data_IF_590661487326
#
_entry.id   IF_590661487326
#
_cell.length_a   1.000
_cell.length_b   1.000
_cell.length_c   1.000
_cell.angle_alpha   90.00
_cell.angle_beta   90.00
_cell.angle_gamma   90.00
#
_symmetry.space_group_name_H-M   'P 1'
#
loop_
_entity.id
_entity.type
_entity.pdbx_description
1 polymer ?
#
# COMPACT_ATOMS: atom_id res chain seq x y z
N UNK A 1 12.65 -4.08 14.43
CA UNK A 1 11.63 -4.03 13.53
C UNK A 1 10.56 -4.61 14.37
N UNK A 2 10.49 -6.05 15.02
CA UNK A 2 9.45 -6.05 15.46
C UNK A 2 8.62 -5.54 16.49
N UNK A 3 9.11 -4.45 17.16
CA UNK A 3 8.64 -3.68 17.96
C UNK A 3 7.64 -3.15 16.89
N UNK A 4 7.89 -2.48 15.99
CA UNK A 4 7.24 -1.95 14.77
C UNK A 4 6.09 -2.88 14.45
N UNK A 5 6.27 -4.26 14.17
CA UNK A 5 5.30 -4.91 13.75
C UNK A 5 4.08 -5.40 15.01
N UNK A 6 4.54 -5.24 16.25
CA UNK A 6 3.61 -5.39 17.52
C UNK A 6 3.07 -3.58 17.27
N UNK A 7 3.42 -2.91 17.00
CA UNK A 7 2.49 -1.30 17.05
C UNK A 7 1.94 -1.03 15.88
N UNK A 8 2.28 -1.71 14.96
CA UNK A 8 1.51 -1.99 13.49
C UNK A 8 0.16 -2.88 14.02
N UNK A 9 0.68 -4.10 14.50
CA UNK A 9 -0.69 -5.17 14.79
C UNK A 9 -1.86 -4.06 15.49
N UNK A 10 -1.14 -3.72 16.85
CA UNK A 10 -1.92 -3.46 17.84
C UNK A 10 -2.56 -2.19 16.92
N UNK A 11 -2.04 -1.38 15.87
CA UNK A 11 -3.23 -0.24 15.52
C UNK A 11 -4.19 -0.71 14.56
N UNK A 12 -3.34 -1.63 13.45
CA UNK A 12 -4.69 -2.66 12.99
C UNK A 12 -5.82 -3.31 13.77
N UNK A 13 -5.64 -3.80 15.06
CA UNK A 13 -6.78 -4.22 15.52
C UNK A 13 -7.75 -3.26 16.50
N UNK A 14 -6.93 -2.00 16.53
CA UNK A 14 -7.87 -0.96 17.12
C UNK A 14 -8.70 -0.38 16.34
N UNK A 15 -7.59 -0.35 14.94
CA UNK A 15 -8.71 1.08 13.89
C UNK A 15 -9.26 0.36 12.59
N UNK A 16 -9.01 -1.32 12.93
CA UNK A 16 -9.38 -1.68 11.50
C UNK A 16 -9.40 -1.58 10.29
N UNK A 17 -8.02 -0.45 10.31
CA UNK A 17 -7.37 -0.37 8.88
C UNK A 17 -6.07 -0.32 9.32
N UNK A 18 -5.22 0.16 7.15
CA UNK A 18 -4.03 0.20 7.26
C UNK A 18 -3.51 1.45 7.46
N UNK A 19 -2.59 1.73 8.81
CA UNK A 19 -2.06 3.19 8.65
C UNK A 19 -1.49 3.86 7.37
N UNK A 20 -1.52 4.97 7.43
CA UNK A 20 -0.50 5.90 6.64
C UNK A 20 0.91 5.80 6.44
N UNK A 21 1.07 5.60 7.88
CA UNK A 21 2.89 5.56 7.75
C UNK A 21 2.65 4.33 8.73
N UNK A 22 4.09 3.25 8.63
CA UNK A 22 4.29 2.24 9.77
C UNK A 22 5.97 3.35 10.08
N UNK A 23 5.98 3.30 11.69
CA UNK A 23 7.26 4.16 12.26
C UNK A 23 7.97 2.74 12.98
N UNK A 24 9.14 3.35 12.32
CA UNK A 24 11.01 2.54 12.27
C UNK A 24 11.35 3.18 13.59
N UNK A 25 11.01 3.52 14.81
CA UNK A 25 12.06 4.46 15.55
C UNK A 25 10.79 6.10 15.11
N UNK A 26 11.78 6.54 14.53
CA UNK A 26 11.62 7.84 14.56
C UNK A 26 11.45 7.80 12.88
N UNK A 27 11.61 7.13 11.87
CA UNK A 27 11.27 7.14 10.81
C UNK A 27 10.36 7.07 10.28
N UNK A 28 9.08 7.18 9.42
CA UNK A 28 8.26 7.03 8.89
C UNK A 28 8.38 6.00 7.42
N UNK A 29 7.82 4.89 7.67
CA UNK A 29 8.01 4.02 6.32
C UNK A 29 6.67 3.82 5.21
N UNK A 30 6.53 4.13 4.25
CA UNK A 30 5.71 3.54 4.05
C UNK A 30 4.81 2.07 4.26
N UNK A 31 3.58 1.58 4.07
CA UNK A 31 2.95 0.58 4.50
C UNK A 31 3.16 -0.33 3.68
N UNK A 32 3.36 -0.12 2.47
CA UNK A 32 3.64 -1.21 1.32
C UNK A 32 5.06 -1.45 1.15
N UNK A 33 6.43 -0.73 1.55
CA UNK A 33 7.25 -0.90 1.80
C UNK A 33 7.52 -1.57 2.86
N UNK A 34 6.85 -1.76 4.23
CA UNK A 34 7.12 -2.30 5.40
C UNK A 34 6.37 -3.62 4.86
N UNK A 35 5.32 -3.64 4.15
CA UNK A 35 4.25 -5.29 3.83
C UNK A 35 5.57 -6.09 2.92
N UNK A 36 6.19 -5.42 2.12
CA UNK A 36 7.44 -6.02 0.95
C UNK A 36 8.54 -6.32 2.31
N UNK A 37 9.05 -6.00 3.33
CA UNK A 37 10.33 -6.20 4.52
C UNK A 37 9.79 -7.31 4.94
N UNK A 38 8.42 -6.64 5.70
CA UNK A 38 7.82 -8.42 6.53
C UNK A 38 7.56 -10.08 5.72
N UNK A 39 7.03 -9.75 4.05
CA UNK A 39 6.87 -11.28 3.05
C UNK A 39 8.57 -11.23 3.11
N UNK A 40 9.41 -10.70 2.77
CA UNK A 40 10.71 -11.42 2.76
C UNK A 40 11.21 -11.45 3.75
N UNK A 41 10.94 -11.14 5.10
CA UNK A 41 11.70 -12.09 6.11
C UNK A 41 10.46 -12.79 6.34
N UNK A 42 9.22 -13.21 6.22
CA UNK A 42 9.00 -14.35 6.17
C UNK A 42 9.07 -15.67 5.33
N UNK A 43 9.19 -15.11 4.09
CA UNK A 43 9.70 -16.09 3.46
C UNK A 43 11.24 -16.84 3.70
N UNK A 44 11.66 -15.84 4.21
CA UNK A 44 13.30 -16.33 4.65
C UNK A 44 12.88 -17.50 6.08
N UNK A 45 12.46 -17.14 6.54
CA UNK A 45 11.88 -17.91 8.07
C UNK A 45 11.10 -19.53 7.28
N UNK A 46 10.27 -19.13 6.30
CA UNK A 46 9.54 -20.27 6.09
C UNK A 46 10.48 -21.64 5.09
N UNK A 47 11.41 -20.65 4.48
CA UNK A 47 12.41 -21.48 4.11
C UNK A 47 13.88 -22.32 5.06
N UNK A 48 13.30 -22.30 6.24
CA UNK A 48 14.23 -22.63 7.33
C UNK A 48 15.42 -21.54 7.66
N UNK A 49 15.50 -20.43 7.12
CA UNK A 49 16.53 -19.24 7.54
C UNK A 49 16.40 -18.82 8.86
N UNK A 50 17.28 -18.29 9.62
CA UNK A 50 17.10 -17.65 10.73
C UNK A 50 16.45 -16.18 10.26
N UNK A 51 15.82 -15.31 11.00
CA UNK A 51 15.28 -14.25 10.60
C UNK A 51 17.03 -13.14 10.65
N UNK A 52 16.83 -12.56 9.30
CA UNK A 52 17.81 -11.38 9.68
C UNK A 52 18.10 -10.42 10.61
N UNK A 53 19.32 -10.58 11.29
CA UNK A 53 19.90 -9.22 11.99
C UNK A 53 19.73 -7.99 11.53
N UNK A 54 19.62 -7.60 9.95
CA UNK A 54 19.47 -6.57 9.51
C UNK A 54 18.09 -6.58 8.06
N UNK A 55 17.12 -6.06 8.57
CA UNK A 55 16.32 -5.36 7.70
C UNK A 55 16.33 -4.19 6.57
N UNK A 56 16.55 -5.00 5.80
CA UNK A 56 16.50 -3.75 4.44
C UNK A 56 14.84 -3.25 4.41
N UNK A 57 14.72 -2.02 4.11
CA UNK A 57 13.21 -1.45 3.57
C UNK A 57 13.42 -0.27 2.82
N UNK A 58 13.30 -1.09 1.56
CA UNK A 58 13.19 -0.69 0.14
C UNK A 58 12.08 0.34 -0.53
N UNK A 59 11.65 1.24 -1.21
CA UNK A 59 10.65 1.80 -1.98
C UNK A 59 10.08 0.91 -2.11
N UNK A 60 8.64 0.12 -2.20
CA UNK A 60 8.06 -0.36 -2.88
C UNK A 60 6.69 0.19 -3.57
N UNK A 61 6.11 -0.71 -4.48
CA UNK A 61 4.57 -0.39 -5.08
C UNK A 61 4.01 -1.45 -5.33
N UNK A 62 2.80 -1.08 -5.20
CA UNK A 62 1.72 -2.24 -5.22
C UNK A 62 1.44 -2.51 -6.99
N UNK A 63 1.56 -4.04 -6.88
CA UNK A 63 1.61 -4.76 -8.25
C UNK A 63 0.38 -3.94 -9.11
N UNK A 64 -0.78 -3.59 -8.23
CA UNK A 64 -2.49 -2.96 -8.63
C UNK A 64 -2.44 -1.89 -9.05
N UNK A 65 -1.27 -0.65 -8.70
CA UNK A 65 -1.38 0.86 -8.60
C UNK A 65 -1.23 0.95 -10.42
N UNK A 66 -0.44 -0.09 -11.57
CA UNK A 66 -0.87 -0.05 -12.68
C UNK A 66 -2.28 -0.44 -13.83
N UNK A 67 -3.18 -0.65 -12.66
CA UNK A 67 -4.59 -0.50 -12.84
C UNK A 67 -4.91 0.84 -12.72
N UNK A 68 -4.53 1.66 -12.05
CA UNK A 68 -5.03 3.17 -11.79
C UNK A 68 -4.54 3.90 -12.78
N UNK A 69 -5.75 4.47 -13.15
CA UNK A 69 -5.30 5.50 -14.72
C UNK A 69 -4.16 6.68 -13.96
N UNK A 70 -3.30 7.11 -15.13
CA UNK A 70 -2.37 8.52 -14.82
C UNK A 70 -4.13 9.19 -14.82
N UNK A 71 -3.23 10.54 -13.86
CA UNK A 71 -3.85 11.95 -13.83
C UNK A 71 -4.19 12.41 -15.14
N UNK A 72 -5.19 12.71 -15.39
CA UNK A 72 -5.18 13.41 -16.83
C UNK A 72 -6.81 14.17 -16.97
N UNK A 73 -6.82 15.02 -18.16
CA UNK A 73 -8.14 16.15 -18.23
C UNK A 73 -9.35 15.37 -18.38
N UNK A 74 -8.94 14.08 -19.52
CA UNK A 74 -10.08 13.36 -19.59
C UNK A 74 -10.99 12.16 -18.75
N UNK A 75 -10.33 11.48 -17.51
CA UNK A 75 -10.67 10.89 -16.95
C UNK A 75 -11.86 11.64 -15.50
N UNK A 76 -11.72 12.62 -15.73
CA UNK A 76 -12.77 14.08 -15.48
C UNK A 76 -13.95 14.34 -16.26
N UNK A 77 -14.03 14.06 -17.46
CA UNK A 77 -15.06 13.76 -18.45
C UNK A 77 -16.50 13.73 -18.04
N UNK A 78 -16.49 12.66 -17.01
CA UNK A 78 -17.85 12.14 -16.43
C UNK A 78 -18.87 13.10 -16.18
N UNK A 79 -20.15 12.53 -17.14
CA UNK A 79 -21.32 13.75 -16.53
C UNK A 79 -21.31 14.22 -15.05
N UNK A 80 -20.94 13.41 -14.12
CA UNK A 80 -20.93 13.33 -12.78
C UNK A 80 -20.57 14.23 -12.20
N UNK A 81 -19.02 15.02 -12.57
CA UNK A 81 -18.22 15.63 -12.49
C UNK A 81 -18.86 17.37 -12.81
N UNK A 82 -18.77 18.52 -12.09
CA UNK A 82 -18.95 19.97 -12.58
C UNK A 82 -18.14 20.44 -13.69
N UNK A 83 -18.67 20.84 -14.33
CA UNK A 83 -18.10 21.24 -15.41
C UNK A 83 -16.56 21.99 -15.32
N UNK A 84 -15.48 21.55 -15.81
CA UNK A 84 -13.74 22.13 -15.24
C UNK A 84 -13.09 21.54 -14.43
N UNK A 85 -14.24 20.39 -13.57
CA UNK A 85 -13.55 19.67 -12.29
C UNK A 85 -12.02 18.74 -12.77
N UNK A 86 -11.05 18.73 -11.85
CA UNK A 86 -9.71 17.94 -11.54
C UNK A 86 -9.54 17.97 -10.42
N UNK A 87 -8.89 16.61 -10.44
CA UNK A 87 -8.16 16.37 -9.05
C UNK A 87 -7.17 15.03 -9.16
N UNK A 88 -5.70 15.85 -9.05
CA UNK A 88 -4.39 15.03 -9.19
C UNK A 88 -5.08 14.73 -7.97
N UNK A 89 -4.86 14.50 -6.24
CA UNK A 89 -5.14 14.36 -5.29
C UNK A 89 -6.11 13.06 -5.53
N UNK A 90 -7.49 12.76 -6.00
CA UNK A 90 -8.01 12.02 -6.23
C UNK A 90 -7.20 10.16 -6.60
N UNK A 91 -6.70 10.75 -7.51
CA UNK A 91 -5.91 9.94 -8.38
C UNK A 91 -4.84 8.97 -7.32
N UNK A 92 -3.85 9.97 -6.99
CA UNK A 92 -2.83 9.66 -5.67
C UNK A 92 -3.89 8.61 -4.65
N UNK A 93 -4.73 9.04 -4.27
CA UNK A 93 -6.02 8.40 -3.22
C UNK A 93 -6.06 7.04 -3.58
N UNK A 94 -6.31 6.78 -5.50
CA UNK A 94 -6.75 6.07 -5.76
C UNK A 94 -5.81 5.03 -5.93
N UNK A 95 -4.31 5.24 -6.13
CA UNK A 95 -2.96 4.44 -6.66
C UNK A 95 -2.94 3.72 -4.65
N UNK A 96 -2.86 4.49 -3.59
CA UNK A 96 -2.87 4.23 -2.76
C UNK A 96 -3.80 3.20 -2.48
N UNK A 97 -5.00 3.26 -2.70
CA UNK A 97 -6.32 2.57 -2.10
C UNK A 97 -5.97 1.17 -3.18
N UNK A 98 -5.35 0.92 -4.35
CA UNK A 98 -5.14 0.44 -5.36
C UNK A 98 -5.26 -1.79 -5.26
N UNK A 99 -5.04 -1.72 -3.74
CA UNK A 99 -4.85 -2.77 -3.31
C UNK A 99 -5.82 -3.08 -2.44
N UNK A 100 -6.98 -2.54 -2.92
CA UNK A 100 -8.48 -2.62 -2.57
C UNK A 100 -9.37 -3.33 -3.75
N UNK A 101 -8.41 -3.14 -4.90
CA UNK A 101 -8.77 -3.79 -6.29
C UNK A 101 -9.36 -5.45 -6.07
N UNK A 102 -11.17 -5.51 -6.76
CA UNK A 102 -11.11 -7.00 -6.72
C UNK A 102 -10.92 -6.98 -8.34
N UNK A 103 -10.12 -8.21 -8.67
CA UNK A 103 -10.12 -8.28 -10.42
C UNK A 103 -11.38 -9.01 -10.63
N UNK A 104 -11.88 -7.66 -11.61
CA UNK A 104 -13.05 -7.86 -12.77
C UNK A 104 -12.97 -9.23 -13.63
N UNK A 105 -13.40 -10.86 -13.24
CA UNK A 105 -13.41 -11.35 -14.19
C UNK A 105 -14.54 -11.38 -15.30
N UNK A 106 -14.55 -11.62 -16.73
CA UNK A 106 -15.72 -11.25 -17.39
C UNK A 106 -16.05 -12.85 -17.29
N UNK A 107 -17.10 -12.64 -17.00
CA UNK A 107 -18.15 -14.11 -16.96
C UNK A 107 -18.26 -14.86 -18.21
N UNK A 108 -17.55 -16.24 -18.21
CA UNK A 108 -17.46 -16.74 -19.57
C UNK A 108 -18.90 -16.79 -20.19
#
# INVERSE_FOLDING_TARGET
>A
FERSVHDLHSFIQLNHQIPNAVWLGSKPVAPEAFLVAMAKIASQVANGSAPPEKVTVAPARLATEKYVAIDSQEIWLWPIFPMGFHSEHLMELARLQAWTLKPAKRSE
#
